data_IF_057283062811
#
_entry.id   IF_057283062811
#
_cell.length_a   1.000
_cell.length_b   1.000
_cell.length_c   1.000
_cell.angle_alpha   90.00
_cell.angle_beta   90.00
_cell.angle_gamma   90.00
#
_symmetry.space_group_name_H-M   'P 1'
#
loop_
_entity.id
_entity.type
_entity.pdbx_description
1 polymer ?
#
# COMPACT_ATOMS: atom_id res chain seq x y z
N UNK A 1 2.50 5.65 18.32
CA UNK A 1 2.05 7.45 18.33
C UNK A 1 2.68 7.95 18.70
N UNK A 2 3.55 8.93 18.71
CA UNK A 2 3.68 10.01 18.91
C UNK A 2 2.77 10.87 19.25
N UNK A 3 1.92 11.44 19.78
CA UNK A 3 1.01 12.64 19.60
C UNK A 3 2.17 13.98 19.86
N UNK A 4 2.26 14.74 18.93
CA UNK A 4 2.99 15.69 18.74
C UNK A 4 2.14 16.88 20.05
N UNK A 5 2.61 17.20 21.05
CA UNK A 5 1.88 17.81 22.49
C UNK A 5 1.55 19.08 21.26
N UNK A 6 0.20 20.02 21.23
CA UNK A 6 0.06 21.59 20.51
C UNK A 6 0.57 22.38 20.50
N UNK A 7 1.27 22.32 21.51
CA UNK A 7 3.06 23.24 22.05
C UNK A 7 3.59 23.03 20.97
N UNK A 8 4.06 21.60 21.01
CA UNK A 8 5.44 21.48 20.30
C UNK A 8 6.25 22.78 19.22
N UNK A 9 5.63 23.24 18.56
CA UNK A 9 6.13 24.65 17.64
C UNK A 9 6.27 25.70 17.51
N UNK A 10 5.35 25.87 18.98
CA UNK A 10 5.46 26.83 19.97
C UNK A 10 6.46 27.87 20.10
N UNK A 11 7.94 27.48 20.17
CA UNK A 11 8.92 27.98 20.22
C UNK A 11 9.71 28.18 19.65
N UNK A 12 9.71 27.95 18.05
CA UNK A 12 10.26 28.02 17.01
C UNK A 12 9.76 29.31 16.49
N UNK A 13 10.92 30.11 16.09
CA UNK A 13 10.98 31.43 15.25
C UNK A 13 10.44 31.52 13.58
N UNK A 14 9.61 32.98 13.34
CA UNK A 14 9.02 32.72 12.32
C UNK A 14 10.01 32.16 11.13
N UNK A 15 10.74 32.27 10.51
CA UNK A 15 12.24 31.71 9.76
C UNK A 15 12.12 30.39 9.07
N UNK A 16 12.28 29.73 10.46
CA UNK A 16 12.44 28.10 10.93
C UNK A 16 11.02 28.13 10.47
N UNK A 17 9.82 28.53 11.43
CA UNK A 17 8.51 27.96 10.80
C UNK A 17 8.46 27.67 9.10
N UNK A 18 8.61 28.70 8.46
CA UNK A 18 9.19 29.06 6.86
C UNK A 18 9.38 27.62 6.79
N UNK A 19 10.78 27.19 7.18
CA UNK A 19 11.95 26.31 6.87
C UNK A 19 10.86 25.11 6.50
N UNK A 20 10.04 24.70 7.71
CA UNK A 20 9.40 23.67 8.29
C UNK A 20 7.99 23.43 7.41
N UNK A 21 7.69 24.38 7.32
CA UNK A 21 6.55 24.50 6.30
C UNK A 21 6.86 24.04 4.92
N UNK A 22 8.16 24.35 4.18
CA UNK A 22 8.80 24.06 2.99
C UNK A 22 9.06 22.26 2.82
N UNK A 23 9.75 22.27 3.91
CA UNK A 23 10.35 20.45 3.89
C UNK A 23 8.74 20.24 4.32
N UNK A 24 8.48 20.23 5.07
CA UNK A 24 6.83 19.11 5.34
C UNK A 24 6.41 19.05 4.08
N UNK A 25 6.00 20.41 2.97
CA UNK A 25 5.47 20.36 1.67
C UNK A 25 6.31 19.50 0.63
N UNK A 26 7.44 19.44 0.57
CA UNK A 26 8.11 18.15 0.07
C UNK A 26 8.00 17.17 0.34
N UNK A 27 8.03 16.84 1.51
CA UNK A 27 8.02 15.58 2.74
C UNK A 27 6.56 15.08 2.30
N UNK A 28 5.81 15.43 2.23
CA UNK A 28 3.91 15.41 1.42
C UNK A 28 4.10 14.42 0.07
N UNK A 29 5.06 15.54 -0.85
CA UNK A 29 4.82 15.34 -2.25
C UNK A 29 5.76 14.12 -2.58
N UNK A 30 6.90 13.87 -1.93
CA UNK A 30 7.90 12.75 -1.89
C UNK A 30 7.06 11.59 -1.69
N UNK A 31 6.54 11.30 -0.35
CA UNK A 31 5.42 9.96 -0.06
C UNK A 31 4.06 9.96 -0.91
N UNK A 32 3.99 10.86 -1.12
CA UNK A 32 2.85 10.80 -2.29
C UNK A 32 3.39 10.35 -3.57
N UNK A 33 4.22 10.75 -4.57
CA UNK A 33 4.44 10.24 -5.49
C UNK A 33 5.27 8.54 -5.33
N UNK A 34 5.82 8.37 -3.89
CA UNK A 34 5.94 7.17 -3.55
C UNK A 34 5.04 6.12 -3.83
N UNK A 35 3.86 6.49 -3.02
CA UNK A 35 2.54 5.11 -2.98
C UNK A 35 2.14 5.30 -3.93
N UNK A 36 2.12 6.64 -5.59
CA UNK A 36 1.99 6.28 -6.81
C UNK A 36 2.11 5.81 -6.86
N UNK A 37 3.67 5.53 -7.26
CA UNK A 37 4.49 4.39 -8.21
C UNK A 37 4.36 3.21 -7.34
N UNK A 38 4.51 2.49 -6.02
CA UNK A 38 3.68 1.46 -5.51
C UNK A 38 2.53 0.93 -6.25
N UNK A 39 1.35 1.58 -6.38
CA UNK A 39 0.38 1.87 -6.99
C UNK A 39 0.09 1.15 -7.91
N UNK A 40 1.10 1.79 -8.89
CA UNK A 40 0.97 1.72 -10.01
C UNK A 40 2.26 0.42 -10.49
N UNK A 41 2.78 -0.04 -9.92
CA UNK A 41 3.99 -1.26 -9.36
C UNK A 41 2.54 -2.25 -9.80
N UNK A 42 1.64 -2.39 -8.33
CA UNK A 42 0.55 -2.96 -8.08
C UNK A 42 -0.14 -3.29 -8.82
N UNK A 43 -0.79 -2.32 -9.94
CA UNK A 43 -0.99 -2.36 -11.35
C UNK A 43 -0.73 -3.40 -12.19
N UNK A 44 0.52 -3.09 -12.74
CA UNK A 44 1.30 -3.75 -13.56
C UNK A 44 1.53 -5.31 -13.67
N UNK A 45 1.54 -5.76 -11.94
CA UNK A 45 1.71 -6.91 -11.17
C UNK A 45 0.35 -7.85 -11.43
N UNK A 46 -0.70 -6.99 -11.38
CA UNK A 46 -2.39 -7.70 -11.01
C UNK A 46 -2.08 -7.87 -12.67
N UNK A 47 -2.03 -6.98 -13.96
CA UNK A 47 -2.18 -7.29 -15.39
C UNK A 47 -1.72 -8.43 -15.50
N UNK A 48 -0.24 -8.68 -15.31
CA UNK A 48 0.41 -9.79 -15.39
C UNK A 48 -0.33 -11.12 -14.80
N UNK A 49 -1.13 -11.19 -13.54
CA UNK A 49 -1.28 -12.19 -12.77
C UNK A 49 -3.00 -12.29 -13.06
N UNK A 50 -3.52 -11.36 -13.50
CA UNK A 50 -4.69 -11.50 -14.52
C UNK A 50 -4.75 -12.27 -16.10
N UNK A 51 -3.40 -12.27 -16.37
CA UNK A 51 -3.14 -12.54 -17.68
C UNK A 51 -2.97 -14.09 -17.62
N UNK A 52 -1.74 -14.69 -16.52
CA UNK A 52 -1.50 -15.90 -16.23
C UNK A 52 -2.21 -16.75 -15.85
N UNK A 53 -3.34 -16.38 -14.79
CA UNK A 53 -4.87 -17.07 -14.50
C UNK A 53 -5.66 -17.34 -15.23
N UNK A 54 -5.56 -16.15 -16.27
CA UNK A 54 -6.81 -16.62 -17.77
C UNK A 54 -5.97 -17.56 -18.61
N UNK A 55 -4.93 -17.45 -18.83
CA UNK A 55 -4.06 -18.36 -19.67
C UNK A 55 -4.35 -19.92 -18.90
N UNK A 56 -3.99 -19.89 -17.70
CA UNK A 56 -3.75 -21.12 -17.26
C UNK A 56 -5.56 -21.91 -16.94
N UNK A 57 -6.38 -21.32 -16.82
CA UNK A 57 -7.88 -21.40 -16.41
C UNK A 57 -8.33 -22.44 -17.73
N UNK A 58 -7.98 -21.66 -19.14
CA UNK A 58 -8.12 -21.73 -20.28
C UNK A 58 -7.51 -23.10 -21.05
N UNK A 59 -6.23 -23.21 -20.61
CA UNK A 59 -5.74 -24.69 -20.60
C UNK A 59 -6.34 -25.86 -19.70
N UNK A 60 -6.62 -25.46 -18.80
CA UNK A 60 -7.37 -27.09 -17.79
C UNK A 60 -8.49 -27.16 -18.38
N UNK A 61 -9.63 -25.68 -18.81
CA UNK A 61 -11.04 -26.45 -19.62
C UNK A 61 -10.69 -27.24 -20.68
N UNK A 62 -9.79 -26.64 -21.57
CA UNK A 62 -9.73 -27.99 -22.40
C UNK A 62 -8.81 -29.04 -22.37
N UNK A 63 -8.73 -29.45 -21.62
CA UNK A 63 -7.86 -30.92 -20.79
C UNK A 63 -9.19 -31.90 -20.95
N UNK A 64 -9.10 -32.68 -21.57
CA UNK A 64 -10.21 -34.14 -21.67
C UNK A 64 -9.82 -34.85 -20.03
N UNK A 65 -8.68 -35.05 -20.04
CA UNK A 65 -8.05 -35.42 -18.79
C UNK A 65 -7.52 -34.82 -17.59
N UNK A 66 -7.56 -35.77 -16.45
CA UNK A 66 -7.08 -35.01 -14.84
C UNK A 66 -5.68 -35.86 -15.36
N UNK A 67 -4.63 -35.34 -16.48
CA UNK A 67 -3.28 -35.34 -15.97
C UNK A 67 -2.42 -34.46 -15.38
N UNK A 68 -0.72 -34.90 -15.40
CA UNK A 68 -0.17 -33.87 -14.76
C UNK A 68 -0.08 -33.00 -14.50
N UNK A 69 -0.04 -32.37 -16.32
CA UNK A 69 -0.35 -30.92 -16.39
C UNK A 69 -1.40 -30.28 -16.13
N UNK A 70 -2.78 -30.57 -16.20
CA UNK A 70 -3.28 -30.33 -15.66
C UNK A 70 -3.74 -30.10 -14.31
N UNK A 71 -2.88 -30.83 -13.28
CA UNK A 71 -2.96 -30.78 -11.91
C UNK A 71 -2.15 -30.08 -11.62
N UNK A 72 -0.45 -29.33 -12.47
CA UNK A 72 0.40 -28.53 -11.99
C UNK A 72 -0.20 -27.05 -12.88
N UNK A 73 -1.37 -27.02 -13.59
CA UNK A 73 -1.84 -25.55 -14.05
C UNK A 73 -2.98 -25.47 -12.67
N UNK A 74 -3.39 -26.10 -12.38
CA UNK A 74 -4.20 -26.25 -11.38
C UNK A 74 -4.02 -25.05 -10.06
N UNK A 75 -2.38 -25.58 -9.17
CA UNK A 75 -1.73 -25.55 -8.34
C UNK A 75 -1.57 -23.83 -8.99
N UNK A 76 -0.69 -23.85 -9.95
CA UNK A 76 -0.71 -22.47 -10.64
C UNK A 76 -1.50 -21.43 -10.48
N UNK A 77 -2.46 -21.97 -11.18
CA UNK A 77 -3.88 -21.16 -11.27
C UNK A 77 -4.29 -20.77 -9.76
N UNK A 78 -4.35 -21.46 -8.69
CA UNK A 78 -4.70 -21.40 -7.19
C UNK A 78 -4.03 -20.44 -6.56
N UNK A 79 -2.55 -20.51 -6.33
CA UNK A 79 -1.80 -19.85 -5.91
C UNK A 79 -1.42 -18.61 -6.67
N UNK A 80 -1.77 -18.14 -7.94
CA UNK A 80 -1.83 -17.40 -9.00
C UNK A 80 -3.11 -16.30 -8.19
N UNK A 81 -4.59 -16.90 -8.27
CA UNK A 81 -5.40 -16.11 -8.00
C UNK A 81 -5.21 -15.87 -6.08
N UNK A 82 -4.72 -16.36 -5.52
CA UNK A 82 -4.26 -15.89 -4.34
C UNK A 82 -3.76 -14.96 -4.19
N UNK A 83 -2.43 -14.55 -4.82
CA UNK A 83 -1.76 -13.52 -5.18
C UNK A 83 -3.24 -12.00 -5.33
N UNK A 84 -3.11 -12.64 -6.49
CA UNK A 84 -4.41 -11.40 -6.42
C UNK A 84 -5.20 -11.03 -6.14
N UNK A 85 -6.04 -11.89 -4.90
CA UNK A 85 -6.81 -11.02 -4.17
C UNK A 85 -6.11 -10.80 -2.67
N UNK A 86 -4.52 -10.81 -2.83
CA UNK A 86 -3.92 -10.47 -1.48
C UNK A 86 -3.66 -8.95 -2.06
N UNK A 87 -3.21 -8.42 -3.80
CA UNK A 87 -2.82 -7.68 -3.52
C UNK A 87 -4.38 -6.65 -4.06
N UNK A 88 -4.91 -7.40 -4.32
CA UNK A 88 -6.49 -6.31 -4.52
C UNK A 88 -6.80 -5.61 -3.22
N UNK A 89 -6.44 -6.39 -2.08
CA UNK A 89 -7.28 -6.04 -0.95
C UNK A 89 -6.38 -5.35 -0.24
N UNK A 90 -4.77 -5.84 -0.16
CA UNK A 90 -3.95 -5.02 0.65
C UNK A 90 -3.01 -4.11 -0.24
N UNK A 91 -2.84 -3.55 -1.36
CA UNK A 91 -2.62 -2.52 -2.10
C UNK A 91 -2.86 -1.38 -2.84
N UNK A 92 -4.51 -1.79 -3.57
CA UNK A 92 -5.05 -1.25 -4.34
C UNK A 92 -6.09 -1.38 -3.52
N UNK A 93 -6.82 -1.47 -2.40
CA UNK A 93 -7.63 -0.98 -1.86
C UNK A 93 -7.93 0.14 -1.78
N UNK A 94 -9.51 1.05 -2.42
CA UNK A 94 -8.94 2.58 -2.41
C UNK A 94 -8.82 3.21 -0.69
N UNK A 95 -7.92 4.12 -0.23
CA UNK A 95 -8.03 4.31 0.86
C UNK A 95 -7.92 5.91 0.68
N UNK A 96 -9.39 6.32 2.18
CA UNK A 96 -9.68 7.85 2.08
C UNK A 96 -8.67 8.37 1.99
N UNK A 97 -8.00 9.25 1.05
CA UNK A 97 -6.87 10.40 1.06
C UNK A 97 -7.21 11.10 2.03
N UNK A 98 -6.03 11.43 3.26
CA UNK A 98 -5.95 12.81 4.07
C UNK A 98 -6.38 13.94 3.23
N UNK A 99 -7.29 15.09 3.59
CA UNK A 99 -7.27 16.27 2.99
C UNK A 99 -5.92 16.80 3.74
N UNK A 100 -5.15 17.55 2.77
CA UNK A 100 -4.19 18.49 2.83
C UNK A 100 -4.47 19.51 3.31
N UNK A 101 -5.50 20.28 3.61
CA UNK A 101 -6.09 21.35 4.13
C UNK A 101 -6.78 20.70 5.52
N UNK A 102 -6.51 22.08 6.52
CA UNK A 102 -7.46 22.02 7.11
C UNK A 102 -9.01 22.75 7.18
N UNK A 103 -9.60 22.07 7.88
CA UNK A 103 -11.29 22.44 7.72
C UNK A 103 -11.52 24.23 8.26
N UNK A 104 -11.77 25.24 7.60
CA UNK A 104 -12.17 26.25 7.83
C UNK A 104 -12.29 26.39 9.30
N UNK A 105 -13.36 25.58 9.58
CA UNK A 105 -14.12 24.99 11.26
C UNK A 105 -12.74 25.02 12.30
N UNK A 106 -12.15 23.98 11.56
CA UNK A 106 -10.91 23.16 13.08
C UNK A 106 -9.80 24.60 12.99
N UNK A 107 -9.58 25.48 11.86
CA UNK A 107 -9.02 26.61 11.73
C UNK A 107 -9.20 28.04 12.92
N UNK A 108 -10.70 28.08 12.47
CA UNK A 108 -11.03 29.08 13.07
C UNK A 108 -12.00 29.08 13.76
N UNK A 109 -11.64 28.42 15.54
CA UNK A 109 -12.37 27.58 16.16
C UNK A 109 -12.92 29.25 17.53
N UNK A 110 -13.61 28.64 18.35
CA UNK A 110 -13.81 29.67 19.45
C UNK A 110 -12.58 30.11 19.99
N UNK A 111 -11.96 29.49 20.29
CA UNK A 111 -10.53 29.69 20.68
C UNK A 111 -9.94 30.65 20.59
N UNK A 112 -9.94 30.08 18.95
CA UNK A 112 -9.05 31.70 18.04
C UNK A 112 -9.87 32.78 18.52
N UNK A 113 -10.91 32.62 18.59
CA UNK A 113 -11.80 34.15 18.62
C UNK A 113 -11.42 35.06 19.64
N UNK A 114 -10.78 34.05 20.90
CA UNK A 114 -10.54 34.70 22.11
C UNK A 114 -9.04 35.44 22.64
N UNK A 115 -8.38 34.88 21.42
CA UNK A 115 -7.03 35.34 21.42
C UNK A 115 -7.24 36.73 21.40
N UNK A 116 -6.52 37.49 22.31
CA UNK A 116 -6.43 39.19 21.69
C UNK A 116 -5.40 39.75 21.15
N UNK A 117 -4.11 38.60 21.02
CA UNK A 117 -3.08 38.89 20.41
C UNK A 117 -2.85 39.31 19.24
N UNK A 118 -1.61 39.83 18.22
CA UNK A 118 -1.64 40.47 17.24
C UNK A 118 -0.76 39.46 16.08
N UNK A 119 -0.62 38.38 16.85
CA UNK A 119 0.16 37.36 16.03
C UNK A 119 -0.49 36.10 15.36
N UNK A 120 -1.71 36.27 15.17
CA UNK A 120 -2.74 35.26 15.22
C UNK A 120 -2.88 34.11 14.07
N UNK A 121 -2.01 34.83 12.54
CA UNK A 121 -1.51 34.16 11.92
C UNK A 121 -0.23 33.60 12.03
N UNK A 122 0.72 33.38 12.88
CA UNK A 122 1.61 32.94 13.18
C UNK A 122 1.53 31.74 13.87
N UNK A 123 0.52 32.01 15.09
CA UNK A 123 -0.07 30.25 15.56
C UNK A 123 -0.93 29.59 14.42
N UNK A 124 -1.87 30.28 13.43
CA UNK A 124 -2.11 29.11 12.50
C UNK A 124 -1.33 28.56 11.52
N UNK A 125 -0.24 29.03 11.46
CA UNK A 125 0.81 28.40 10.97
C UNK A 125 1.22 27.36 11.71
N UNK A 126 1.70 26.71 12.83
CA UNK A 126 2.00 26.20 13.71
C UNK A 126 1.29 25.00 14.18
N UNK A 127 -0.35 25.44 14.19
CA UNK A 127 -1.16 24.14 14.19
C UNK A 127 -1.35 23.51 12.80
N UNK A 128 -1.39 24.42 11.90
CA UNK A 128 -1.34 23.62 10.62
C UNK A 128 -0.06 22.84 10.10
N UNK A 129 1.33 23.12 10.69
CA UNK A 129 2.33 22.47 10.89
C UNK A 129 2.11 21.33 11.84
N UNK A 130 1.85 21.32 12.65
CA UNK A 130 1.11 20.19 13.31
C UNK A 130 0.06 19.20 12.80
N UNK A 131 -0.80 19.79 11.74
CA UNK A 131 -1.71 18.79 11.23
C UNK A 131 -0.66 18.07 10.65
N UNK A 132 -0.12 19.12 9.37
CA UNK A 132 0.56 18.46 8.32
C UNK A 132 1.37 17.15 9.06
N UNK A 133 2.10 17.55 9.95
CA UNK A 133 2.98 16.44 10.49
C UNK A 133 1.98 15.02 10.72
N UNK A 134 0.98 14.96 11.29
CA UNK A 134 0.42 14.08 11.60
C UNK A 134 -0.61 13.11 10.30
N UNK A 135 -0.59 14.37 9.17
CA UNK A 135 -1.08 13.66 7.83
C UNK A 135 0.06 12.79 7.05
N UNK A 136 1.71 13.46 7.61
CA UNK A 136 2.59 12.81 7.31
C UNK A 136 3.31 11.20 7.84
N UNK A 137 2.57 11.50 8.57
CA UNK A 137 2.64 9.67 9.80
C UNK A 137 1.43 8.86 9.23
N UNK A 138 0.43 9.49 8.89
CA UNK A 138 -0.58 8.70 8.36
C UNK A 138 0.05 8.14 6.52
N UNK A 139 0.36 9.00 5.70
CA UNK A 139 1.27 8.62 4.50
C UNK A 139 2.67 7.64 4.83
N UNK A 140 3.10 7.92 5.85
CA UNK A 140 4.33 7.14 5.38
C UNK A 140 3.58 5.95 6.16
N UNK A 141 2.84 5.57 7.08
CA UNK A 141 2.19 4.17 7.43
C UNK A 141 1.34 3.73 6.29
N UNK A 142 0.78 4.51 5.33
CA UNK A 142 0.20 3.86 3.83
C UNK A 142 0.79 3.47 3.03
N UNK A 143 2.38 4.19 2.99
CA UNK A 143 3.45 3.50 1.81
C UNK A 143 3.88 2.74 2.37
N UNK A 144 4.37 2.09 3.63
CA UNK A 144 5.08 1.17 4.62
C UNK A 144 3.95 0.05 4.35
N UNK A 145 2.98 0.32 4.59
CA UNK A 145 1.89 -0.80 4.23
C UNK A 145 1.89 -1.45 2.78
N UNK A 146 1.62 -0.16 1.84
CA UNK A 146 1.81 -0.60 0.06
C UNK A 146 3.07 -1.24 -0.15
N UNK A 147 3.75 -0.85 0.44
CA UNK A 147 5.48 -1.72 -0.03
C UNK A 147 5.36 -2.72 0.53
N UNK A 148 5.54 -3.23 2.02
CA UNK A 148 5.61 -4.61 2.32
C UNK A 148 4.87 -5.58 1.91
N UNK A 149 3.22 -5.19 1.26
CA UNK A 149 2.31 -5.94 1.30
C UNK A 149 2.72 -6.20 -0.69
N UNK A 150 3.59 -5.39 -1.38
CA UNK A 150 3.97 -5.74 -2.58
C UNK A 150 5.06 -6.37 -2.85
N UNK A 151 6.08 -6.37 -2.14
CA UNK A 151 7.31 -7.28 -2.01
C UNK A 151 6.60 -8.14 -1.64
N UNK A 152 5.93 -8.71 -0.61
CA UNK A 152 5.87 -10.23 -0.15
C UNK A 152 4.56 -11.05 -1.50
N UNK A 153 3.74 -9.80 -2.02
CA UNK A 153 3.12 -10.69 -2.89
C UNK A 153 4.16 -11.59 -4.57
N UNK A 154 5.06 -10.32 -4.46
CA UNK A 154 5.98 -10.37 -5.86
C UNK A 154 6.73 -11.54 -5.44
N UNK A 155 7.09 -11.83 -4.38
CA UNK A 155 8.05 -12.64 -3.82
C UNK A 155 7.06 -14.07 -4.02
N UNK A 156 5.76 -14.51 -3.43
CA UNK A 156 4.71 -15.24 -3.54
C UNK A 156 4.78 -15.59 -4.66
N UNK A 157 4.15 -14.52 -5.72
CA UNK A 157 4.39 -14.93 -7.52
C UNK A 157 5.21 -15.98 -7.99
N UNK A 158 6.59 -15.23 -7.61
CA UNK A 158 7.23 -15.98 -8.13
C UNK A 158 7.67 -17.57 -7.75
N UNK A 159 7.62 -17.25 -6.33
CA UNK A 159 7.44 -18.94 -5.65
C UNK A 159 6.15 -20.02 -5.99
N UNK A 160 5.19 -19.83 -6.66
CA UNK A 160 3.80 -20.30 -6.47
C UNK A 160 4.41 -20.94 -7.85
N UNK A 161 5.28 -20.62 -9.15
CA UNK A 161 5.16 -21.74 -10.01
C UNK A 161 6.50 -22.69 -9.54
N UNK A 162 7.02 -22.65 -8.58
CA UNK A 162 8.62 -23.36 -8.32
C UNK A 162 7.90 -24.32 -7.47
N UNK A 163 6.83 -24.04 -6.32
CA UNK A 163 5.96 -24.94 -5.83
C UNK A 163 4.54 -25.85 -6.42
N UNK A 164 4.17 -25.35 -7.47
CA UNK A 164 3.73 -26.03 -8.36
C UNK A 164 4.40 -27.21 -9.04
N UNK A 165 5.30 -27.23 -9.72
CA UNK A 165 6.49 -27.93 -9.85
C UNK A 165 6.50 -29.24 -9.12
N UNK A 166 7.31 -28.79 -7.98
CA UNK A 166 7.66 -29.86 -6.74
C UNK A 166 6.50 -30.68 -6.32
N UNK A 167 5.50 -29.81 -5.89
CA UNK A 167 4.04 -30.46 -5.49
C UNK A 167 3.47 -32.03 -6.65
N UNK A 168 3.10 -30.63 -7.94
CA UNK A 168 3.23 -32.08 -8.95
C UNK A 168 3.73 -33.29 -9.26
N UNK A 169 5.42 -33.25 -9.37
CA UNK A 169 6.34 -34.25 -9.01
C UNK A 169 6.07 -35.12 -8.34
N UNK A 170 6.07 -34.85 -6.80
CA UNK A 170 5.84 -35.50 -6.01
C UNK A 170 4.48 -36.43 -5.86
N UNK A 171 2.97 -36.35 -6.33
CA UNK A 171 1.89 -36.84 -6.58
C UNK A 171 2.06 -37.52 -7.58
N UNK A 172 2.86 -36.94 -9.04
CA UNK A 172 3.27 -38.19 -9.84
C UNK A 172 3.53 -39.61 -9.41
N UNK A 173 5.25 -39.05 -8.60
CA UNK A 173 5.91 -40.03 -7.97
C UNK A 173 4.97 -41.17 -7.12
N UNK A 174 4.31 -40.89 -6.35
CA UNK A 174 3.27 -41.33 -5.21
C UNK A 174 2.80 -42.07 -5.88
N UNK A 175 1.67 -41.94 -7.31
CA UNK A 175 1.14 -42.55 -8.39
C UNK A 175 1.64 -43.54 -8.83
N UNK A 176 2.90 -43.55 -8.99
CA UNK A 176 3.87 -44.48 -9.82
C UNK A 176 3.84 -45.91 -8.84
N UNK A 177 4.21 -45.22 -7.31
CA UNK A 177 4.87 -46.44 -6.46
C UNK A 177 3.10 -47.16 -5.95
N UNK A 178 2.23 -46.37 -6.22
CA UNK A 178 0.91 -47.13 -5.73
C UNK A 178 0.71 -48.24 -6.84
N UNK A 179 1.07 -48.40 -8.00
CA UNK A 179 0.92 -48.97 -9.26
C UNK A 179 1.78 -50.67 -9.33
N UNK A 180 3.23 -50.23 -8.32
CA UNK A 180 3.97 -51.11 -8.48
C UNK A 180 3.48 -52.29 -7.68
#
# INVERSE_FOLDING_TARGET
MKQIEDDYFLDVDDKMLEYLELESAKCVDSIEQSISINKENSYKLLSLLIVGVGASFLLITQSDKVDFFTLLLLIFCTGWTICLVLLAVFCLKPQKKPILGNSPLDLYSEYYKKLEDYNKLSILRRYKLSTTEDIINILIEEDDRIARWLDRVIILSVITPITSIIFSFLVHYLQILAQA
#
